data_IF_300306120350
#
_entry.id   IF_300306120350
#
_cell.length_a   1.000
_cell.length_b   1.000
_cell.length_c   1.000
_cell.angle_alpha   90.00
_cell.angle_beta   90.00
_cell.angle_gamma   90.00
#
_symmetry.space_group_name_H-M   'P 1'
#
loop_
_entity.id
_entity.type
_entity.pdbx_description
1 polymer ?
#
# COMPACT_ATOMS: atom_id res chain seq x y z
N UNK A 1 20.52 1.33 -40.39
CA UNK A 1 19.64 0.24 -39.62
C UNK A 1 19.87 0.26 -38.26
N UNK A 2 19.66 1.42 -37.16
CA UNK A 2 19.94 0.58 -35.80
C UNK A 2 18.28 0.02 -35.08
N UNK A 3 17.45 -0.93 -34.91
CA UNK A 3 16.74 -1.55 -34.59
C UNK A 3 17.20 -1.16 -32.98
N UNK A 4 16.83 0.28 -32.52
CA UNK A 4 16.03 0.30 -31.13
C UNK A 4 15.15 -0.65 -30.80
N UNK A 5 14.94 -2.38 -31.06
CA UNK A 5 13.97 -3.02 -30.86
C UNK A 5 13.75 -3.45 -29.57
N UNK A 6 13.62 -3.01 -28.16
CA UNK A 6 13.13 -3.18 -27.30
C UNK A 6 11.91 -2.44 -27.23
N UNK A 7 10.88 -3.52 -27.30
CA UNK A 7 9.38 -2.81 -27.35
C UNK A 7 9.19 -3.31 -25.51
N UNK A 8 10.43 -2.51 -24.72
CA UNK A 8 10.10 -2.32 -23.30
C UNK A 8 8.76 -1.83 -23.09
N UNK A 9 7.61 -2.02 -24.08
CA UNK A 9 5.99 -1.46 -24.24
C UNK A 9 5.80 -1.92 -22.10
N UNK A 10 6.39 -1.32 -21.50
CA UNK A 10 6.50 -0.71 -19.81
C UNK A 10 5.66 -1.82 -19.62
N UNK A 11 6.31 -2.81 -18.55
CA UNK A 11 6.02 -3.72 -17.71
C UNK A 11 5.38 -3.10 -16.88
N UNK A 12 4.17 -2.60 -15.74
CA UNK A 12 3.89 -1.14 -15.15
C UNK A 12 4.91 -1.53 -13.93
N UNK A 13 5.62 -0.34 -13.46
CA UNK A 13 6.68 -0.16 -12.52
C UNK A 13 5.99 -0.18 -11.17
N UNK A 14 4.58 0.13 -11.08
CA UNK A 14 4.65 0.66 -10.17
C UNK A 14 3.01 0.00 -9.73
N UNK A 15 2.16 -0.37 -8.59
CA UNK A 15 1.15 -1.41 -8.33
C UNK A 15 0.15 -0.44 -7.62
N UNK A 16 -0.82 -0.12 -7.66
CA UNK A 16 -2.00 0.43 -6.24
C UNK A 16 -2.05 -0.35 -5.19
N UNK A 17 -1.47 0.12 -3.88
CA UNK A 17 -2.09 -0.23 -2.97
C UNK A 17 -3.57 0.56 -2.47
N UNK A 18 -4.25 -0.33 -2.10
CA UNK A 18 -6.04 -0.17 -1.70
C UNK A 18 -6.10 -1.02 -0.24
N UNK A 19 -6.49 -0.17 0.50
CA UNK A 19 -6.71 -0.22 2.03
C UNK A 19 -8.38 -0.52 2.29
N UNK A 20 -8.45 -1.85 2.77
CA UNK A 20 -9.96 -2.10 2.50
C UNK A 20 -10.28 -1.78 4.14
N UNK A 21 -9.41 -1.39 5.36
CA UNK A 21 -9.80 -1.36 6.95
C UNK A 21 -8.52 -0.29 7.17
N UNK A 22 -8.84 -0.35 8.89
CA UNK A 22 -8.13 0.24 9.59
C UNK A 22 -7.88 1.91 9.42
N UNK A 23 -6.74 2.23 9.74
CA UNK A 23 -6.69 3.91 10.12
C UNK A 23 -6.83 4.54 8.20
N UNK A 24 -6.52 4.23 7.19
CA UNK A 24 -6.56 4.33 5.55
C UNK A 24 -7.57 3.85 5.30
N UNK A 25 -8.69 2.97 5.85
CA UNK A 25 -9.46 2.69 5.04
C UNK A 25 -10.14 3.30 3.85
N UNK A 26 -10.24 3.16 2.79
CA UNK A 26 -10.91 3.67 1.48
C UNK A 26 -9.54 4.40 0.76
N UNK A 27 -8.30 4.56 1.74
CA UNK A 27 -7.48 5.23 0.90
C UNK A 27 -6.80 4.12 -0.05
N UNK A 28 -5.85 5.13 -0.95
CA UNK A 28 -5.45 4.21 -2.21
C UNK A 28 -3.68 4.83 -1.92
N UNK A 29 -2.86 4.33 -2.82
CA UNK A 29 -1.64 4.37 -2.67
C UNK A 29 -0.29 3.94 -3.80
N UNK A 30 0.36 4.79 -4.39
CA UNK A 30 0.63 3.69 -5.77
C UNK A 30 2.42 3.32 -5.26
N UNK A 31 2.80 2.46 -5.59
CA UNK A 31 4.33 1.65 -4.92
C UNK A 31 4.74 1.23 -6.36
N UNK A 32 6.13 1.41 -5.94
CA UNK A 32 6.72 0.38 -6.87
C UNK A 32 6.90 -0.95 -6.54
N UNK A 33 6.88 -1.50 -7.62
CA UNK A 33 6.99 -3.21 -8.47
C UNK A 33 8.34 -3.40 -7.75
N UNK A 34 9.00 -4.16 -7.19
CA UNK A 34 10.44 -5.13 -6.93
C UNK A 34 10.53 -5.91 -7.56
N UNK A 35 11.44 -6.11 -8.01
CA UNK A 35 11.72 -7.19 -9.26
C UNK A 35 10.12 -7.53 -9.88
N UNK A 36 9.33 -6.61 -9.84
CA UNK A 36 7.72 -7.22 -11.01
C UNK A 36 7.12 -7.98 -9.77
N UNK A 37 7.52 -7.69 -8.69
CA UNK A 37 6.32 -8.15 -7.47
C UNK A 37 6.07 -7.32 -6.03
N UNK A 38 5.22 -7.12 -5.81
CA UNK A 38 4.58 -5.93 -4.77
C UNK A 38 4.93 -6.49 -3.47
N UNK A 39 5.12 -6.12 -2.46
CA UNK A 39 5.53 -6.67 -0.89
C UNK A 39 4.45 -7.59 -0.73
N UNK A 40 4.33 -8.52 0.22
CA UNK A 40 3.07 -9.44 0.89
C UNK A 40 2.76 -8.54 2.19
N UNK A 41 3.49 -7.82 2.84
CA UNK A 41 3.29 -6.47 3.85
C UNK A 41 3.87 -5.43 3.77
N UNK A 42 3.12 -4.34 4.21
CA UNK A 42 3.35 -3.13 4.03
C UNK A 42 3.46 -2.43 5.38
N UNK A 43 4.22 -1.27 5.77
CA UNK A 43 4.06 -0.12 6.37
C UNK A 43 3.55 1.27 6.24
N UNK A 44 3.08 1.38 6.66
CA UNK A 44 2.66 2.97 6.51
C UNK A 44 2.89 4.08 7.71
N UNK A 45 3.15 5.08 7.43
CA UNK A 45 3.54 5.97 9.00
C UNK A 45 2.62 7.24 8.37
N UNK A 46 1.46 7.31 9.36
CA UNK A 46 0.45 8.42 9.46
C UNK A 46 0.12 9.23 10.71
N UNK A 47 -0.11 10.20 10.47
CA UNK A 47 0.11 11.13 11.81
C UNK A 47 -1.49 11.06 12.70
N UNK A 48 -1.42 10.16 13.46
CA UNK A 48 -2.85 10.13 14.60
C UNK A 48 -2.68 11.12 15.90
N UNK A 49 -3.45 11.65 15.74
CA UNK A 49 -3.48 12.65 17.21
C UNK A 49 -2.47 13.54 17.39
N UNK A 50 -1.28 13.91 16.40
CA UNK A 50 -0.42 14.52 16.52
C UNK A 50 1.00 13.71 16.56
N UNK A 51 0.93 12.37 16.83
CA UNK A 51 1.95 11.77 16.88
C UNK A 51 2.26 10.51 15.57
N UNK A 52 3.52 10.51 14.85
CA UNK A 52 3.63 9.52 14.11
C UNK A 52 3.37 8.56 14.36
N UNK A 53 2.49 7.39 13.59
CA UNK A 53 2.60 6.28 13.59
C UNK A 53 2.72 5.47 12.82
N UNK A 54 3.42 3.89 12.91
CA UNK A 54 3.85 2.77 12.15
C UNK A 54 2.49 1.96 11.85
N UNK A 55 1.81 2.22 10.36
CA UNK A 55 0.80 1.22 10.76
C UNK A 55 0.84 -0.47 9.70
N UNK A 56 0.65 -1.49 9.80
CA UNK A 56 1.23 -2.59 9.53
C UNK A 56 0.15 -3.12 8.50
N UNK A 57 -0.13 -3.59 7.47
CA UNK A 57 -1.23 -3.99 6.46
C UNK A 57 -0.66 -5.20 5.78
N UNK A 58 -0.88 -6.11 5.29
CA UNK A 58 -1.05 -7.02 5.23
C UNK A 58 -1.98 -7.68 3.61
N UNK A 59 -1.18 -8.36 2.58
CA UNK A 59 -2.07 -8.33 1.76
C UNK A 59 -2.90 -9.87 1.86
N UNK A 60 -4.24 -8.78 1.27
CA UNK A 60 -5.40 -9.95 0.84
C UNK A 60 -6.05 -10.30 -0.14
N UNK A 61 -6.12 -9.59 -1.05
CA UNK A 61 -6.29 -9.99 -2.56
C UNK A 61 -5.37 -8.92 -3.42
N UNK A 62 -5.51 -9.93 -4.81
CA UNK A 62 -4.41 -9.00 -5.46
C UNK A 62 -5.20 -8.85 -7.30
N UNK A 63 -5.49 -7.99 -7.86
CA UNK A 63 -6.17 -8.04 -9.28
C UNK A 63 -5.44 -7.38 -10.13
N UNK A 64 -5.65 -7.94 -11.45
CA UNK A 64 -5.43 -6.49 -12.30
C UNK A 64 -6.71 -5.87 -13.24
N UNK A 65 -6.46 -4.71 -13.17
CA UNK A 65 -8.09 -3.95 -13.61
C UNK A 65 -7.43 -2.96 -14.82
N UNK A 66 -7.27 -3.14 -16.16
CA UNK A 66 -6.75 -2.60 -17.22
C UNK A 66 -5.58 -2.42 -17.30
N UNK A 67 -4.66 -3.43 -16.72
CA UNK A 67 -3.26 -3.50 -17.05
C UNK A 67 -2.78 -2.76 -15.80
N UNK A 68 -3.49 -1.87 -14.67
CA UNK A 68 -2.81 -1.69 -13.64
C UNK A 68 -3.15 -2.52 -12.27
N UNK A 69 -2.09 -3.21 -11.78
CA UNK A 69 -2.23 -4.23 -10.50
C UNK A 69 -2.47 -3.44 -9.12
N UNK A 70 -3.54 -3.67 -8.79
CA UNK A 70 -4.25 -3.78 -7.68
C UNK A 70 -4.17 -4.88 -6.76
N UNK A 71 -3.67 -4.23 -6.05
CA UNK A 71 -3.45 -5.33 -4.44
C UNK A 71 -4.05 -4.67 -3.20
N UNK A 72 -5.19 -5.26 -2.57
CA UNK A 72 -5.82 -5.04 -1.76
C UNK A 72 -5.02 -5.58 0.56
N UNK A 73 -4.98 -4.75 0.52
CA UNK A 73 -4.35 -4.61 1.96
C UNK A 73 -5.18 -4.66 3.51
N UNK A 74 -4.91 -5.78 4.44
CA UNK A 74 -5.68 -5.39 5.75
C UNK A 74 -5.19 -5.09 7.05
N UNK A 75 -5.69 -4.01 7.25
CA UNK A 75 -4.62 -3.52 8.78
C UNK A 75 -4.54 -4.66 9.62
N UNK A 76 -3.37 -4.93 10.27
CA UNK A 76 -2.53 -5.89 11.21
C UNK A 76 -2.95 -5.13 12.62
N UNK A 77 -3.75 -5.05 13.68
CA UNK A 77 -3.50 -4.01 14.55
C UNK A 77 -2.76 -4.78 16.18
N UNK A 78 -2.04 -5.78 15.35
CA UNK A 78 -1.55 -6.88 16.43
C UNK A 78 0.13 -6.10 15.96
N UNK A 79 0.81 -6.16 15.32
CA UNK A 79 2.00 -5.33 14.99
C UNK A 79 1.81 -4.28 14.65
N UNK A 80 1.20 -3.03 14.64
CA UNK A 80 0.88 -2.04 14.11
C UNK A 80 0.56 -1.18 15.90
N UNK A 81 1.23 0.40 15.54
CA UNK A 81 1.15 1.02 16.85
C UNK A 81 -0.55 1.07 17.14
N UNK A 82 -0.62 1.36 18.05
CA UNK A 82 -1.88 1.54 18.87
C UNK A 82 -2.54 2.86 18.36
N UNK A 83 -3.31 2.79 18.20
CA UNK A 83 -4.75 4.09 17.89
C UNK A 83 -4.65 4.79 19.18
N UNK A 84 -4.17 5.29 19.96
CA UNK A 84 -4.49 6.34 20.82
C UNK A 84 -5.63 7.44 20.51
N UNK A 85 -7.02 7.06 20.63
CA UNK A 85 -7.98 7.96 19.85
C UNK A 85 -8.62 8.68 21.59
N UNK A 86 -7.93 8.09 22.59
CA UNK A 86 -8.85 8.79 24.26
C UNK A 86 -7.65 10.17 24.35
N UNK A 87 -7.99 11.05 23.55
CA UNK A 87 -8.57 12.51 24.48
C UNK A 87 -9.24 12.41 25.49
N UNK A 88 -8.80 12.55 26.63
CA UNK A 88 -9.01 12.62 27.90
C UNK A 88 -9.87 14.18 27.97
N UNK A 89 -11.35 14.14 27.97
CA UNK A 89 -11.88 15.46 28.21
C UNK A 89 -11.01 16.25 29.71
N UNK A 90 -11.09 16.94 29.10
CA UNK A 90 -10.14 18.12 30.47
C UNK A 90 -11.32 19.00 31.18
#
# INVERSE_FOLDING_TARGET
MNTFDRDDAGAPTLYIAEFIDGPLEGQIDSRALVRGKHAPRISMVAAVAGLESVFWYDEVDERDVNGQRRVRYSFDKNESDPIDTEVEPI
#
